data_IF_159034072948
#
_entry.id   IF_159034072948
#
_cell.length_a   1.000
_cell.length_b   1.000
_cell.length_c   1.000
_cell.angle_alpha   90.00
_cell.angle_beta   90.00
_cell.angle_gamma   90.00
#
_symmetry.space_group_name_H-M   'P 1'
#
loop_
_entity.id
_entity.type
_entity.pdbx_description
1 polymer ?
#
# COMPACT_ATOMS: atom_id res chain seq x y z
N UNK A 1 19.87 -16.32 -12.90
CA UNK A 1 18.29 -14.85 -12.40
C UNK A 1 18.32 -15.11 -11.08
N UNK A 2 19.00 -13.54 -11.04
CA UNK A 2 18.99 -13.13 -9.55
C UNK A 2 17.68 -12.84 -8.74
N UNK A 3 17.87 -13.81 -7.80
CA UNK A 3 16.20 -13.45 -7.29
C UNK A 3 16.16 -11.98 -6.71
N UNK A 4 15.31 -11.44 -7.29
CA UNK A 4 15.39 -9.94 -6.65
C UNK A 4 14.17 -10.23 -5.32
N UNK A 5 14.80 -10.40 -4.44
CA UNK A 5 13.99 -10.75 -3.03
C UNK A 5 13.76 -9.11 -2.86
N UNK A 6 14.04 -7.96 -3.62
CA UNK A 6 13.45 -6.68 -3.19
C UNK A 6 12.14 -6.80 -3.39
N UNK A 7 11.59 -6.34 -2.13
CA UNK A 7 9.81 -6.33 -2.39
C UNK A 7 9.35 -4.52 -2.33
N UNK A 8 8.74 -3.44 -2.47
CA UNK A 8 8.25 -2.70 -2.57
C UNK A 8 6.94 -2.40 -1.90
N UNK A 9 6.36 -1.62 -1.07
CA UNK A 9 5.17 -0.75 -0.33
C UNK A 9 5.51 -0.08 -0.17
N UNK A 10 4.33 0.61 0.42
CA UNK A 10 3.37 2.12 1.09
C UNK A 10 3.34 1.62 2.38
N UNK A 11 3.59 2.00 3.44
CA UNK A 11 3.10 2.47 4.87
C UNK A 11 2.32 3.38 5.18
N UNK A 12 1.95 4.40 4.82
CA UNK A 12 1.15 5.88 4.38
C UNK A 12 0.66 5.26 3.47
N UNK A 13 -0.96 6.15 3.01
CA UNK A 13 -1.91 6.84 2.19
C UNK A 13 -2.55 7.82 2.63
N UNK A 14 -2.85 8.78 1.24
CA UNK A 14 -3.77 9.95 1.45
C UNK A 14 -5.24 8.79 1.08
N UNK A 15 -5.96 9.32 1.73
CA UNK A 15 -7.07 8.29 1.55
C UNK A 15 -8.45 9.29 1.72
N UNK A 16 -9.63 8.93 2.04
CA UNK A 16 -11.23 8.82 1.78
C UNK A 16 -11.04 9.83 3.74
N UNK A 17 -10.10 8.82 4.69
CA UNK A 17 -10.18 9.48 6.07
C UNK A 17 -8.75 10.59 6.34
N UNK A 18 -8.42 10.92 5.63
CA UNK A 18 -7.27 11.75 5.63
C UNK A 18 -6.39 10.78 5.73
N UNK A 19 -5.02 11.69 5.55
CA UNK A 19 -3.58 11.11 6.08
C UNK A 19 -3.86 9.74 6.88
N UNK A 20 -3.69 8.69 6.44
CA UNK A 20 -3.22 7.17 7.21
C UNK A 20 -2.12 6.82 7.20
N UNK A 21 -1.41 6.86 8.52
CA UNK A 21 0.13 6.31 9.07
C UNK A 21 -0.07 4.46 9.78
N UNK A 22 0.34 3.53 8.98
CA UNK A 22 0.78 2.75 9.14
C UNK A 22 2.25 1.90 9.54
N UNK A 23 2.88 2.81 9.93
CA UNK A 23 4.37 3.13 10.06
C UNK A 23 4.51 1.83 11.23
N UNK A 24 3.96 2.15 12.48
CA UNK A 24 4.37 0.56 13.38
C UNK A 24 3.81 -0.47 13.32
N UNK A 25 3.37 -0.80 11.90
CA UNK A 25 2.87 -1.94 11.57
C UNK A 25 4.30 -3.17 10.88
N UNK A 26 5.10 -2.15 10.54
CA UNK A 26 6.16 -2.45 9.77
C UNK A 26 7.42 -2.64 10.29
N UNK A 27 7.57 -0.90 11.15
CA UNK A 27 8.39 -0.87 12.04
C UNK A 27 8.33 -1.36 13.62
N UNK A 28 7.35 -1.46 14.08
CA UNK A 28 7.27 -1.47 15.36
C UNK A 28 7.68 -2.61 16.38
N UNK A 29 7.98 -3.43 15.44
CA UNK A 29 8.31 -4.87 15.87
C UNK A 29 9.79 -5.26 15.58
N UNK A 30 10.62 -3.82 14.62
CA UNK A 30 12.55 -4.16 14.47
C UNK A 30 13.12 -3.79 16.13
N UNK A 31 13.94 -4.79 16.21
CA UNK A 31 15.06 -4.30 17.49
C UNK A 31 15.61 -3.23 17.36
N UNK A 32 16.06 -2.38 15.87
CA UNK A 32 16.58 -1.11 15.51
C UNK A 32 16.04 -0.35 14.22
N UNK A 33 15.68 1.08 14.77
CA UNK A 33 14.63 1.71 13.87
C UNK A 33 15.75 2.92 14.06
N UNK A 34 16.56 3.13 12.25
CA UNK A 34 16.87 4.62 12.75
C UNK A 34 16.08 5.63 11.57
N UNK A 35 15.50 6.75 12.48
CA UNK A 35 14.93 7.90 12.06
C UNK A 35 15.50 8.81 11.29
N UNK A 36 15.31 8.98 10.12
CA UNK A 36 16.49 10.22 8.94
C UNK A 36 15.33 11.50 9.89
N UNK A 37 15.65 12.39 9.87
CA UNK A 37 15.24 13.99 10.55
C UNK A 37 16.15 15.37 9.41
N UNK A 38 14.86 16.08 9.03
CA UNK A 38 15.05 17.07 8.13
C UNK A 38 16.05 16.65 6.74
N UNK A 39 15.83 15.57 6.49
CA UNK A 39 16.78 14.94 5.12
C UNK A 39 15.57 15.59 4.30
N UNK A 40 15.91 16.21 3.06
CA UNK A 40 15.33 16.54 1.56
C UNK A 40 15.29 15.01 1.33
N UNK A 41 14.05 14.68 0.56
CA UNK A 41 13.12 13.68 -0.09
C UNK A 41 14.95 12.87 -0.93
N UNK A 42 15.51 13.69 -1.68
CA UNK A 42 16.54 13.39 -2.85
C UNK A 42 17.18 13.19 -2.24
N UNK A 43 17.99 13.56 -1.12
CA UNK A 43 19.13 13.00 -0.12
C UNK A 43 18.63 11.69 0.68
N UNK A 44 17.85 11.25 1.47
CA UNK A 44 17.05 10.43 1.77
C UNK A 44 16.88 9.12 0.92
N UNK A 45 16.72 9.15 -0.14
CA UNK A 45 16.52 8.59 -1.53
C UNK A 45 17.79 8.10 -1.34
N UNK A 46 18.64 8.63 -1.74
CA UNK A 46 20.03 8.28 -1.98
C UNK A 46 21.18 7.57 -1.30
N UNK A 47 20.49 7.11 0.00
CA UNK A 47 21.36 7.48 1.54
C UNK A 47 20.41 5.45 1.98
N UNK A 48 18.97 5.63 0.84
CA UNK A 48 18.85 4.03 1.12
C UNK A 48 19.03 3.23 0.21
N UNK A 49 19.39 4.25 -1.27
CA UNK A 49 19.99 3.52 -2.46
C UNK A 49 20.91 2.54 -1.99
N UNK A 50 22.18 4.00 -1.46
CA UNK A 50 23.48 2.85 -0.79
C UNK A 50 23.39 1.88 0.30
N UNK A 51 22.39 2.25 0.67
CA UNK A 51 21.96 0.52 2.16
C UNK A 51 21.72 -0.31 1.17
N UNK A 52 20.35 -0.12 0.47
CA UNK A 52 20.28 -1.42 -0.51
C UNK A 52 21.19 -1.77 -1.17
N UNK A 53 22.04 -1.03 -1.80
CA UNK A 53 23.07 -1.99 -2.85
C UNK A 53 23.79 -2.40 -1.86
N UNK A 54 24.44 -2.26 -0.59
CA UNK A 54 24.96 -2.97 0.55
C UNK A 54 24.45 -4.16 1.10
N UNK A 55 22.84 -4.23 1.02
CA UNK A 55 22.31 -5.35 1.63
C UNK A 55 22.15 -6.86 0.12
N UNK A 56 21.66 -5.93 -0.68
CA UNK A 56 22.14 -6.98 -1.91
C UNK A 56 23.04 -7.30 -2.05
N UNK A 57 24.02 -6.73 -1.88
CA UNK A 57 25.79 -7.17 -2.57
C UNK A 57 25.86 -8.99 -1.13
N UNK A 58 25.66 -7.99 -0.13
CA UNK A 58 25.61 -9.28 1.29
C UNK A 58 24.28 -10.33 1.33
N UNK A 59 23.75 -10.20 0.10
CA UNK A 59 22.42 -11.32 -0.13
C UNK A 59 21.46 -11.28 0.53
N UNK A 60 21.18 -10.37 1.37
CA UNK A 60 20.18 -9.91 2.23
C UNK A 60 18.47 -9.51 1.68
N UNK A 61 17.98 -10.01 1.90
CA UNK A 61 16.51 -9.19 1.35
C UNK A 61 16.30 -7.95 2.06
N UNK A 62 15.78 -7.12 0.99
CA UNK A 62 15.04 -5.50 1.30
C UNK A 62 14.01 -5.22 0.92
N UNK A 63 13.43 -4.37 2.04
CA UNK A 63 11.69 -4.36 2.04
C UNK A 63 12.27 -2.39 1.68
N UNK A 64 11.51 -2.36 0.62
CA UNK A 64 11.69 -0.63 0.25
C UNK A 64 10.30 -0.19 0.62
N UNK A 65 10.07 0.86 1.24
CA UNK A 65 9.02 1.87 1.73
C UNK A 65 8.51 2.77 0.95
N UNK A 66 8.11 2.92 0.23
CA UNK A 66 7.27 4.90 -0.77
C UNK A 66 6.43 5.14 0.02
N UNK A 67 7.01 6.79 -0.51
CA UNK A 67 6.21 7.72 -0.08
C UNK A 67 5.13 7.78 -0.40
N UNK A 68 3.47 8.02 0.10
CA UNK A 68 2.52 7.95 -0.89
C UNK A 68 2.15 8.72 -1.62
N UNK A 69 2.79 10.19 -1.38
CA UNK A 69 2.28 11.35 -2.84
C UNK A 69 3.77 10.91 -3.44
N UNK A 70 4.89 11.02 -3.52
CA UNK A 70 5.87 11.08 -4.50
C UNK A 70 6.03 9.88 -5.23
N UNK A 71 5.87 8.61 -4.73
CA UNK A 71 6.30 7.30 -4.75
C UNK A 71 8.13 7.16 -4.71
N UNK A 72 8.42 8.04 -4.14
CA UNK A 72 9.90 7.74 -3.93
C UNK A 72 10.60 6.85 -2.87
N UNK A 73 11.44 6.26 -2.31
CA UNK A 73 12.00 5.51 -1.67
C UNK A 73 11.95 6.55 -0.22
N UNK A 74 11.34 5.79 0.54
CA UNK A 74 11.45 7.21 1.84
C UNK A 74 11.81 5.75 3.26
N UNK A 75 11.92 4.63 2.95
CA UNK A 75 12.66 4.00 3.76
C UNK A 75 12.67 2.33 2.89
N UNK A 76 13.37 1.90 4.13
CA UNK A 76 14.29 0.45 4.16
C UNK A 76 14.04 -0.23 5.04
N UNK A 77 13.85 -1.53 5.00
CA UNK A 77 13.73 -2.66 6.14
C UNK A 77 15.02 -3.63 6.12
N UNK A 78 15.39 -4.08 6.50
CA UNK A 78 16.43 -5.45 6.62
C UNK A 78 15.78 -6.30 7.35
N UNK A 79 14.97 -7.69 7.11
CA UNK A 79 14.18 -8.60 8.14
C UNK A 79 15.18 -9.13 8.65
N UNK A 80 15.99 -9.54 8.33
CA UNK A 80 17.32 -10.54 8.73
C UNK A 80 18.24 -9.88 9.64
N UNK A 81 17.92 -8.62 9.86
CA UNK A 81 18.74 -7.88 10.90
C UNK A 81 17.74 -7.34 11.78
N UNK A 82 16.55 -7.37 11.95
CA UNK A 82 15.40 -6.60 12.44
C UNK A 82 15.46 -5.40 12.52
N UNK A 83 16.06 -4.57 11.39
CA UNK A 83 16.76 -3.12 11.12
C UNK A 83 15.95 -2.05 10.37
N UNK A 84 15.73 -1.30 10.36
CA UNK A 84 15.16 -0.64 9.29
C UNK A 84 15.77 1.42 9.49
N UNK A 85 15.18 1.76 8.56
CA UNK A 85 15.66 3.02 8.54
C UNK A 85 14.51 3.67 7.12
N UNK A 86 14.16 5.05 7.99
CA UNK A 86 12.75 6.09 7.47
C UNK A 86 13.13 7.54 7.41
N UNK A 87 12.88 7.95 6.53
CA UNK A 87 12.49 9.52 6.48
C UNK A 87 11.27 9.99 6.88
N UNK A 88 10.87 10.11 8.16
CA UNK A 88 9.73 10.82 8.69
C UNK A 88 9.75 11.86 8.56
N UNK A 89 9.03 12.33 7.47
CA UNK A 89 9.12 13.99 7.43
C UNK A 89 8.55 15.03 8.69
N UNK A 90 9.35 15.52 9.07
CA UNK A 90 9.39 16.60 10.41
C UNK A 90 7.71 17.24 10.14
N UNK A 91 7.53 17.89 8.98
CA UNK A 91 6.33 18.35 8.93
C UNK A 91 5.16 17.64 8.49
N UNK A 92 5.43 16.71 8.67
CA UNK A 92 4.16 15.56 8.53
C UNK A 92 2.67 16.42 9.60
N UNK A 93 1.49 16.18 9.35
CA UNK A 93 0.67 15.98 9.86
C UNK A 93 0.43 15.35 11.32
N UNK A 94 0.43 16.46 12.29
CA UNK A 94 0.48 15.68 13.52
C UNK A 94 2.28 15.71 14.65
N UNK A 95 3.30 16.03 13.75
CA UNK A 95 4.30 15.43 14.09
C UNK A 95 4.78 16.58 15.09
N UNK A 96 5.31 16.55 15.88
CA UNK A 96 6.09 17.70 16.94
C UNK A 96 7.22 18.02 16.91
N UNK A 97 7.45 19.21 16.11
CA UNK A 97 8.82 19.34 15.24
C UNK A 97 8.92 20.83 14.92
N UNK A 98 10.26 21.86 15.02
CA UNK A 98 10.09 22.87 14.70
C UNK A 98 9.65 23.19 13.35
N UNK A 99 10.03 22.42 12.10
CA UNK A 99 9.39 22.78 10.99
C UNK A 99 7.85 22.41 10.86
N UNK A 100 7.59 21.66 11.76
CA UNK A 100 5.71 21.44 11.60
C UNK A 100 5.19 22.49 12.10
N UNK A 101 6.22 23.28 13.24
CA UNK A 101 5.52 24.89 13.76
C UNK A 101 5.39 25.72 12.78
N UNK A 102 6.22 26.05 11.85
CA UNK A 102 7.00 27.23 11.29
C UNK A 102 5.34 27.93 10.69
N UNK A 103 5.68 28.96 10.35
CA UNK A 103 4.37 30.09 9.67
C UNK A 103 5.46 29.82 8.65
N UNK A 104 5.43 28.88 7.62
CA UNK A 104 5.38 29.27 5.83
C UNK A 104 4.62 29.14 5.11
N UNK A 105 4.17 30.09 4.11
CA UNK A 105 3.35 30.09 3.01
C UNK A 105 3.49 28.84 2.60
N UNK A 106 4.25 28.35 1.77
CA UNK A 106 4.08 26.94 1.03
C UNK A 106 4.28 25.71 2.03
N UNK A 107 4.73 25.54 3.07
CA UNK A 107 3.81 24.46 3.66
C UNK A 107 2.82 24.76 4.32
N UNK A 108 1.74 26.11 4.82
CA UNK A 108 0.27 26.22 4.56
C UNK A 108 -0.40 25.78 3.10
N UNK A 109 0.66 26.16 1.58
CA UNK A 109 0.12 25.80 0.52
C UNK A 109 -0.15 24.16 0.69
N UNK A 110 1.00 23.92 0.70
CA UNK A 110 0.97 22.22 0.69
C UNK A 110 -0.10 21.51 1.65
N UNK A 111 -0.27 21.76 3.05
CA UNK A 111 -1.40 21.39 3.30
C UNK A 111 -3.10 21.36 3.30
N UNK A 112 -3.19 22.84 2.59
CA UNK A 112 -4.17 23.39 2.23
C UNK A 112 -4.55 22.62 0.75
N UNK A 113 -3.77 21.80 -0.10
CA UNK A 113 -3.82 20.73 -1.27
C UNK A 113 -4.01 19.45 -0.51
N UNK A 114 -3.04 19.30 0.67
CA UNK A 114 -3.23 17.70 1.00
C UNK A 114 -4.62 17.51 1.51
N UNK A 115 -5.16 18.51 2.21
CA UNK A 115 -6.94 18.91 2.88
C UNK A 115 -7.51 18.93 2.03
N UNK A 116 -7.14 19.67 0.83
CA UNK A 116 -8.66 19.52 -0.35
C UNK A 116 -8.66 18.46 -1.32
N UNK A 117 -7.33 17.39 -1.20
CA UNK A 117 -7.80 16.38 -1.66
C UNK A 117 -8.11 15.46 -1.11
N UNK A 118 -7.85 14.83 0.33
CA UNK A 118 -8.57 14.43 1.45
C UNK A 118 -10.15 14.05 1.03
N UNK A 119 -10.60 15.53 1.47
CA UNK A 119 -12.45 15.93 1.49
C UNK A 119 -12.68 15.31 -0.28
N UNK A 120 -11.95 15.90 -1.28
CA UNK A 120 -12.21 14.96 -2.63
C UNK A 120 -12.46 13.68 -2.74
N UNK A 121 -11.26 12.86 -2.09
CA UNK A 121 -11.34 11.43 -1.55
C UNK A 121 -12.73 10.88 -1.19
N UNK A 122 -13.49 11.61 0.11
CA UNK A 122 -14.36 11.68 1.07
C UNK A 122 -15.92 12.05 -0.16
N UNK A 123 -15.64 12.35 -0.35
CA UNK A 123 -16.44 13.10 -1.96
C UNK A 123 -16.42 11.39 -2.61
N UNK A 124 -15.27 11.22 -3.04
CA UNK A 124 -15.29 10.04 -4.26
C UNK A 124 -16.00 8.33 -3.19
N UNK A 125 -15.90 8.72 -2.11
CA UNK A 125 -16.22 7.22 -0.70
C UNK A 125 -17.71 7.55 -1.03
N UNK A 126 -18.38 8.58 -0.88
CA UNK A 126 -19.68 9.02 -0.87
C UNK A 126 -20.34 7.96 -2.48
N UNK A 127 -19.92 8.79 -3.67
CA UNK A 127 -20.01 8.30 -4.95
C UNK A 127 -19.79 6.66 -5.23
N UNK A 128 -18.95 6.37 -4.73
CA UNK A 128 -18.31 4.80 -4.58
C UNK A 128 -19.00 3.61 -3.99
N UNK A 129 -19.75 4.51 -2.62
CA UNK A 129 -20.80 3.90 -1.82
C UNK A 129 -22.46 3.86 -2.42
N UNK A 130 -22.56 4.93 -3.19
CA UNK A 130 -23.78 4.73 -4.43
C UNK A 130 -23.71 3.92 -5.51
N UNK A 131 -22.60 3.50 -6.25
CA UNK A 131 -22.05 2.49 -7.07
C UNK A 131 -22.23 0.93 -6.27
N UNK A 132 -21.73 1.02 -5.23
CA UNK A 132 -22.11 -0.56 -4.62
C UNK A 132 -23.61 -1.24 -4.74
N UNK A 133 -24.73 -0.17 -4.49
CA UNK A 133 -25.45 -0.49 -4.07
C UNK A 133 -26.27 -0.79 -5.71
N UNK A 134 -25.91 -0.84 -6.69
CA UNK A 134 -26.12 -1.50 -7.98
C UNK A 134 -26.21 -3.05 -7.71
N UNK A 135 -25.02 -3.35 -7.18
CA UNK A 135 -24.62 -4.96 -7.18
C UNK A 135 -25.06 -5.41 -6.42
N UNK A 136 -24.81 -4.64 -4.76
CA UNK A 136 -25.38 -5.13 -3.65
C UNK A 136 -26.81 -5.63 -3.49
N UNK A 137 -27.45 -4.85 -3.94
CA UNK A 137 -29.12 -5.30 -4.85
C UNK A 137 -29.34 -6.43 -5.23
N UNK A 138 -28.75 -6.90 -6.21
CA UNK A 138 -28.29 -7.59 -6.96
C UNK A 138 -27.24 -8.86 -6.43
N UNK A 139 -26.61 -8.94 -5.40
CA UNK A 139 -25.87 -10.36 -4.59
C UNK A 139 -26.48 -11.19 -4.20
N UNK A 140 -26.17 -12.73 -4.64
CA UNK A 140 -26.59 -13.74 -4.03
C UNK A 140 -25.89 -13.70 -2.93
N UNK A 141 -25.75 -13.38 -1.57
CA UNK A 141 -24.91 -13.52 -0.68
C UNK A 141 -24.59 -14.88 0.04
N UNK A 142 -25.24 -16.24 -0.35
CA UNK A 142 -25.23 -17.64 0.09
C UNK A 142 -23.94 -18.07 -0.66
N UNK A 143 -23.99 -17.42 -2.67
CA UNK A 143 -23.21 -17.92 -3.20
C UNK A 143 -21.63 -16.98 -2.98
N UNK A 144 -21.42 -16.28 -2.58
CA UNK A 144 -20.31 -15.21 -1.94
C UNK A 144 -19.97 -16.04 -0.82
N UNK A 145 -20.80 -16.24 -0.15
CA UNK A 145 -20.26 -16.77 1.15
C UNK A 145 -19.62 -18.18 0.45
N UNK A 146 -19.95 -19.10 0.06
CA UNK A 146 -19.99 -20.31 -0.57
C UNK A 146 -18.84 -20.12 -1.05
N UNK A 147 -18.28 -19.28 -2.05
CA UNK A 147 -17.17 -19.38 -2.96
C UNK A 147 -15.83 -18.98 -2.09
N UNK A 148 -16.43 -18.12 -0.56
CA UNK A 148 -14.99 -17.74 0.41
C UNK A 148 -14.65 -18.90 1.27
N UNK A 149 -15.71 -19.41 1.53
CA UNK A 149 -15.36 -20.51 2.27
C UNK A 149 -14.71 -22.19 1.15
N UNK A 150 -15.63 -22.02 0.26
CA UNK A 150 -14.38 -23.19 -0.72
C UNK A 150 -12.76 -22.49 -1.02
N UNK A 151 -12.75 -21.50 -1.49
CA UNK A 151 -11.14 -20.72 -1.32
C UNK A 151 -10.78 -20.45 -0.20
N UNK A 152 -11.31 -20.74 1.25
CA UNK A 152 -10.58 -20.68 2.29
C UNK A 152 -10.16 -22.51 2.35
N UNK A 153 -10.59 -22.93 2.16
CA UNK A 153 -10.65 -24.74 2.30
C UNK A 153 -9.65 -25.02 1.25
N UNK A 154 -9.49 -24.56 0.05
CA UNK A 154 -8.60 -24.95 -1.23
C UNK A 154 -7.32 -24.13 -0.74
N UNK A 155 -6.99 -22.78 -0.33
CA UNK A 155 -5.78 -22.55 0.47
C UNK A 155 -5.21 -22.75 1.47
N UNK A 156 -5.88 -22.93 2.59
CA UNK A 156 -5.96 -23.42 3.59
C UNK A 156 -5.63 -24.68 4.28
N UNK A 157 -6.72 -25.30 3.69
CA UNK A 157 -7.12 -26.60 4.29
C UNK A 157 -6.50 -27.95 4.65
N UNK A 158 -6.41 -28.31 5.95
CA UNK A 158 -5.34 -29.23 6.16
C UNK A 158 -3.95 -28.78 6.22
N UNK A 159 -3.87 -27.50 6.41
CA UNK A 159 -2.48 -26.75 6.22
C UNK A 159 -2.38 -26.01 7.92
N UNK A 160 -0.98 -25.97 8.38
CA UNK A 160 -0.79 -25.14 9.55
C UNK A 160 0.96 -24.80 9.35
N UNK A 161 0.97 -23.66 10.07
CA UNK A 161 2.28 -23.17 10.31
C UNK A 161 3.19 -23.86 10.67
N UNK A 162 4.65 -24.19 9.80
CA UNK A 162 5.73 -24.57 10.61
C UNK A 162 6.24 -23.73 11.52
N UNK A 163 5.98 -22.60 11.84
CA UNK A 163 7.12 -22.04 12.61
C UNK A 163 6.05 -21.51 13.88
N UNK A 164 6.79 -21.77 14.80
CA UNK A 164 6.44 -21.94 15.84
C UNK A 164 5.64 -20.87 16.28
N UNK A 165 4.43 -20.25 16.55
CA UNK A 165 3.71 -19.17 16.70
C UNK A 165 2.03 -19.06 16.87
N UNK A 166 0.97 -18.49 17.30
CA UNK A 166 -0.36 -18.09 17.09
C UNK A 166 -0.59 -17.35 16.10
N UNK A 167 0.12 -17.46 15.24
CA UNK A 167 -0.34 -16.40 13.51
C UNK A 167 -0.12 -14.73 13.97
N UNK A 168 0.24 -14.46 13.14
CA UNK A 168 0.67 -12.52 13.02
C UNK A 168 0.40 -11.88 11.62
N UNK A 169 0.08 -11.02 12.19
CA UNK A 169 -0.85 -10.42 10.75
C UNK A 169 -0.12 -8.74 10.99
N UNK A 170 0.27 -8.08 9.45
CA UNK A 170 1.09 -6.87 9.32
C UNK A 170 -0.04 -6.16 8.09
N UNK A 171 0.04 -5.21 8.73
CA UNK A 171 -1.04 -4.39 7.94
C UNK A 171 0.07 -3.36 6.75
N UNK A 172 -0.31 -3.22 5.46
CA UNK A 172 0.16 -2.18 4.70
C UNK A 172 -0.48 -1.70 3.84
N UNK A 173 0.06 -1.08 2.92
CA UNK A 173 -0.80 -1.07 1.04
C UNK A 173 0.37 -1.40 0.03
N UNK A 174 -0.51 -2.13 -0.66
CA UNK A 174 0.29 -1.85 -2.22
C UNK A 174 0.70 -1.14 -3.22
N UNK A 175 -0.16 -0.34 -3.08
CA UNK A 175 -0.72 0.74 -4.00
C UNK A 175 -0.81 2.47 -3.11
N UNK A 176 -1.03 3.62 -3.50
CA UNK A 176 -1.19 5.13 -3.72
C UNK A 176 -1.75 5.90 -4.41
N UNK A 177 -2.49 6.52 -3.97
CA UNK A 177 -2.90 8.00 -4.98
C UNK A 177 -1.84 8.99 -4.47
N UNK A 178 -1.03 8.84 -6.16
CA UNK A 178 0.33 9.62 -5.98
C UNK A 178 0.06 11.35 -6.92
N UNK A 179 0.81 12.15 -6.03
CA UNK A 179 0.57 13.53 -7.10
C UNK A 179 0.89 12.68 -8.93
N UNK A 180 1.00 11.63 -9.19
CA UNK A 180 1.23 11.48 -10.84
C UNK A 180 0.25 10.73 -10.94
N UNK A 181 -1.02 10.38 -10.44
CA UNK A 181 -2.06 8.88 -10.29
C UNK A 181 -1.30 7.97 -9.59
N UNK A 182 -2.60 6.92 -10.18
CA UNK A 182 -2.42 5.72 -9.13
C UNK A 182 -1.41 4.63 -9.22
N UNK A 183 -0.40 4.36 -8.06
CA UNK A 183 0.54 3.50 -8.38
C UNK A 183 0.63 1.97 -7.67
N UNK A 184 1.10 0.87 -7.98
CA UNK A 184 1.10 0.26 -7.25
C UNK A 184 2.69 -0.89 -7.35
N UNK A 185 2.97 -1.58 -6.49
CA UNK A 185 3.80 -2.80 -6.18
C UNK A 185 3.33 -4.17 -6.00
N UNK A 186 2.47 -4.59 -6.77
CA UNK A 186 1.87 -5.65 -6.48
C UNK A 186 3.09 -6.83 -7.79
N UNK A 187 3.66 -6.55 -9.11
CA UNK A 187 4.78 -7.38 -9.31
C UNK A 187 6.08 -6.86 -8.28
N UNK A 188 6.44 -6.46 -7.64
CA UNK A 188 7.74 -6.67 -6.98
C UNK A 188 6.89 -7.87 -5.57
N UNK A 189 6.33 -7.67 -5.01
CA UNK A 189 5.19 -8.29 -3.97
C UNK A 189 4.59 -9.59 -4.33
N UNK A 190 4.76 -9.84 -5.24
CA UNK A 190 4.47 -11.11 -6.10
C UNK A 190 5.21 -12.12 -6.58
N UNK A 191 6.43 -11.79 -7.34
CA UNK A 191 7.64 -11.69 -7.90
C UNK A 191 7.67 -13.55 -7.67
N UNK A 192 8.25 -13.53 -6.15
CA UNK A 192 8.26 -14.78 -5.81
C UNK A 192 7.61 -15.93 -5.24
N UNK A 193 6.14 -15.54 -5.48
CA UNK A 193 4.89 -16.49 -5.46
C UNK A 193 4.67 -17.45 -6.80
N UNK A 194 4.20 -18.50 -5.92
CA UNK A 194 4.12 -19.58 -6.80
C UNK A 194 2.39 -19.57 -7.27
N UNK A 195 1.67 -18.94 -6.76
CA UNK A 195 0.21 -19.21 -7.05
C UNK A 195 -0.64 -17.22 -6.59
N UNK A 196 -0.95 -16.60 -7.47
CA UNK A 196 -1.62 -15.71 -7.43
C UNK A 196 -3.11 -15.56 -7.87
N UNK A 197 -3.63 -14.99 -7.27
CA UNK A 197 -5.75 -15.13 -7.69
C UNK A 197 -6.03 -14.07 -7.66
N UNK A 198 -6.56 -14.01 -8.79
CA UNK A 198 -6.69 -12.67 -9.34
C UNK A 198 -8.21 -12.21 -8.90
N UNK A 199 -8.71 -11.81 -7.86
CA UNK A 199 -9.97 -11.66 -7.55
C UNK A 199 -10.64 -10.24 -8.19
N UNK A 200 -11.52 -11.25 -9.19
CA UNK A 200 -12.67 -10.00 -10.55
C UNK A 200 -13.76 -9.70 -9.58
N UNK A 201 -14.27 -8.79 -9.23
CA UNK A 201 -15.96 -8.59 -8.78
C UNK A 201 -16.26 -6.58 -8.99
N UNK A 202 -17.26 -6.26 -8.95
CA UNK A 202 -17.33 -4.92 -9.30
C UNK A 202 -17.59 -4.29 -7.56
N UNK A 203 -17.74 -2.93 -7.33
CA UNK A 203 -18.08 -2.23 -6.19
C UNK A 203 -19.22 -2.67 -5.43
N UNK A 204 -18.98 -3.25 -4.05
CA UNK A 204 -19.99 -3.61 -3.49
C UNK A 204 -20.51 -5.41 -3.36
N UNK A 205 -19.60 -6.20 -4.29
CA UNK A 205 -19.70 -7.29 -4.51
C UNK A 205 -19.00 -8.40 -3.36
N UNK A 206 -18.40 -7.74 -2.26
CA UNK A 206 -17.38 -8.31 -1.29
C UNK A 206 -16.22 -9.01 -1.32
N UNK A 207 -15.78 -7.75 -1.95
CA UNK A 207 -14.17 -8.70 -2.32
C UNK A 207 -13.41 -8.42 -0.72
N UNK A 208 -13.43 -7.13 -0.16
CA UNK A 208 -12.79 -7.16 0.82
C UNK A 208 -13.04 -7.61 1.90
N UNK A 209 -14.38 -8.35 2.03
CA UNK A 209 -14.89 -9.21 3.05
C UNK A 209 -14.34 -10.57 3.34
N UNK A 210 -13.68 -11.05 1.73
CA UNK A 210 -13.73 -12.11 1.12
C UNK A 210 -12.17 -12.50 1.37
N UNK A 211 -11.49 -11.22 1.40
CA UNK A 211 -9.98 -10.94 1.28
C UNK A 211 -9.50 -11.43 3.24
N UNK A 212 -10.72 -10.80 3.88
CA UNK A 212 -10.23 -10.80 5.38
C UNK A 212 -10.99 -11.65 5.99
N UNK A 213 -11.85 -12.78 5.19
CA UNK A 213 -11.95 -13.73 5.53
C UNK A 213 -10.42 -14.95 5.38
N UNK A 214 -9.90 -14.60 4.32
CA UNK A 214 -9.13 -15.96 3.85
C UNK A 214 -7.19 -15.13 5.10
N UNK A 215 -7.31 -13.75 5.53
CA UNK A 215 -6.35 -13.47 6.10
C UNK A 215 -6.54 -13.96 7.27
N UNK A 216 -8.49 -13.92 8.02
CA UNK A 216 -8.43 -14.30 9.66
C UNK A 216 -8.23 -15.71 9.52
N UNK A 217 -8.76 -16.79 8.38
CA UNK A 217 -8.33 -18.01 8.41
C UNK A 217 -6.96 -18.38 8.37
N UNK A 218 -5.86 -17.84 7.48
CA UNK A 218 -4.63 -17.97 7.38
C UNK A 218 -4.25 -17.67 9.10
N UNK A 219 -4.33 -16.77 9.22
CA UNK A 219 -3.60 -16.35 10.89
C UNK A 219 -4.28 -17.24 12.10
N UNK A 220 -5.71 -17.85 12.03
CA UNK A 220 -5.85 -18.67 12.92
C UNK A 220 -5.37 -19.74 13.09
N UNK A 221 -4.45 -20.03 11.50
CA UNK A 221 -3.80 -21.53 11.19
C UNK A 221 -2.43 -21.70 11.65
N UNK A 222 -2.03 -20.15 12.22
CA UNK A 222 -0.95 -19.92 12.04
C UNK A 222 0.39 -19.12 11.62
N UNK A 223 -0.39 -19.26 10.55
CA UNK A 223 0.66 -18.27 9.62
C UNK A 223 0.52 -16.87 9.70
N UNK A 224 1.93 -16.63 8.90
CA UNK A 224 2.45 -15.12 9.28
C UNK A 224 1.52 -14.63 7.93
N UNK A 225 0.63 -13.38 8.04
CA UNK A 225 0.08 -13.06 6.96
C UNK A 225 0.46 -11.28 6.23
N UNK A 226 0.40 -10.86 5.61
CA UNK A 226 0.80 -9.77 5.15
C UNK A 226 -0.72 -9.51 4.16
N UNK A 227 -1.40 -8.26 5.00
CA UNK A 227 -2.38 -7.24 4.73
C UNK A 227 -2.86 -6.24 4.37
N UNK A 228 -3.03 -5.95 3.00
CA UNK A 228 -3.00 -4.29 2.30
C UNK A 228 -4.13 -3.85 1.77
N UNK A 229 -4.54 -2.81 2.57
CA UNK A 229 -5.57 -2.06 2.95
C UNK A 229 -5.63 -1.61 1.45
N UNK A 230 -6.63 -1.22 1.23
CA UNK A 230 -7.29 -0.13 -0.07
C UNK A 230 -6.48 1.44 -0.04
N UNK A 231 -6.06 1.97 -0.54
CA UNK A 231 -5.22 3.48 -0.52
C UNK A 231 -6.66 4.60 -0.13
N UNK A 232 -7.57 4.41 -1.28
CA UNK A 232 -8.61 5.01 -0.80
C UNK A 232 -9.29 5.15 0.44
N UNK A 233 -10.30 3.91 0.72
CA UNK A 233 -10.78 3.50 1.51
C UNK A 233 -10.02 2.57 2.70
N UNK A 234 -9.11 2.76 3.50
CA UNK A 234 -8.65 2.12 4.98
C UNK A 234 -9.11 0.80 5.55
N UNK A 235 -10.45 0.94 5.70
CA UNK A 235 -11.21 -0.01 5.82
C UNK A 235 -11.24 -1.20 5.60
N UNK A 236 -11.07 -0.90 4.09
CA UNK A 236 -11.19 -1.92 3.46
C UNK A 236 -9.70 -2.76 2.62
N UNK A 237 -10.07 -4.02 2.36
CA UNK A 237 -8.62 -4.53 1.67
C UNK A 237 -8.84 -5.25 0.49
N UNK A 238 -7.59 -4.95 0.24
CA UNK A 238 -7.36 -5.19 -1.52
C UNK A 238 -6.62 -6.07 -1.47
N UNK A 239 -5.66 -6.85 -0.47
CA UNK A 239 -4.82 -8.14 -0.88
C UNK A 239 -4.54 -8.79 0.34
N UNK A 240 -4.31 -10.00 -0.03
CA UNK A 240 -3.85 -10.87 1.70
C UNK A 240 -2.80 -11.52 0.54
N UNK A 241 -1.71 -11.71 1.30
CA UNK A 241 -0.54 -12.65 1.13
C UNK A 241 -0.53 -13.39 2.20
N UNK A 242 -0.01 -14.99 1.84
CA UNK A 242 0.66 -15.98 3.31
C UNK A 242 1.89 -16.51 2.40
N UNK A 243 3.33 -15.77 2.66
CA UNK A 243 4.44 -16.60 1.95
C UNK A 243 4.54 -17.73 2.00
N UNK A 244 4.58 -18.19 3.34
CA UNK A 244 4.75 -19.72 3.97
C UNK A 244 3.86 -20.42 2.75
N UNK A 245 3.07 -20.26 2.40
CA UNK A 245 2.36 -20.77 1.86
C UNK A 245 2.72 -20.29 -0.09
N UNK A 246 3.58 -19.63 -0.18
CA UNK A 246 3.84 -18.85 -1.69
C UNK A 246 2.41 -18.43 -2.32
N UNK A 247 1.19 -18.22 -1.72
CA UNK A 247 0.42 -17.86 -2.58
C UNK A 247 -0.26 -16.13 -2.22
N UNK A 248 -0.70 -15.48 -2.72
CA UNK A 248 -1.57 -13.88 -2.94
C UNK A 248 -2.96 -14.27 -2.90
N UNK A 249 -4.03 -13.48 -2.62
CA UNK A 249 -5.37 -13.16 -3.26
C UNK A 249 -5.02 -11.32 -3.26
N UNK A 250 -5.40 -11.14 -4.41
CA UNK A 250 -5.36 -9.54 -4.90
C UNK A 250 -6.09 -9.01 -5.41
N UNK A 251 -7.27 -8.31 -4.96
CA UNK A 251 -8.49 -7.17 -6.09
C UNK A 251 -7.68 -6.97 -7.27
N UNK A 252 -8.15 -7.27 -8.95
CA UNK A 252 -7.77 -7.48 -10.06
C UNK A 252 -8.77 -6.34 -10.64
N UNK A 253 -9.25 -5.68 -10.21
CA UNK A 253 -9.96 -4.59 -10.78
C UNK A 253 -9.59 -3.17 -11.17
N UNK A 254 -10.10 -2.46 -11.77
CA UNK A 254 -9.43 -1.21 -12.66
C UNK A 254 -9.67 -0.36 -11.58
N UNK A 255 -8.58 0.72 -10.81
CA UNK A 255 -7.22 1.13 -11.91
C UNK A 255 -6.19 0.25 -11.71
N UNK A 256 -6.23 -1.09 -10.97
CA UNK A 256 -5.32 -2.02 -10.72
C UNK A 256 -5.45 -3.49 -11.53
N UNK A 257 -5.73 -3.59 -13.02
CA UNK A 257 -6.65 -4.57 -13.64
C UNK A 257 -5.63 -5.50 -13.77
N UNK A 258 -5.10 -6.44 -13.91
CA UNK A 258 -4.26 -7.27 -13.94
C UNK A 258 -4.69 -8.96 -14.54
N UNK A 259 -3.82 -9.51 -15.62
CA UNK A 259 -4.19 -11.20 -16.00
C UNK A 259 -3.04 -11.84 -15.89
N UNK A 260 -3.81 -13.05 -15.82
CA UNK A 260 -3.01 -14.13 -15.51
C UNK A 260 -1.80 -14.31 -16.82
N UNK A 261 -1.07 -14.16 -15.88
CA UNK A 261 0.56 -14.49 -17.35
C UNK A 261 1.19 -16.04 -16.53
N UNK A 262 1.32 -16.31 -15.64
CA UNK A 262 2.52 -16.85 -14.89
C UNK A 262 1.46 -18.26 -14.97
N UNK A 263 2.72 -19.12 -15.05
CA UNK A 263 2.41 -20.54 -14.67
C UNK A 263 1.73 -20.34 -12.69
N UNK A 264 0.64 -21.23 -12.54
CA UNK A 264 -0.10 -20.73 -10.90
C UNK A 264 -0.76 -19.70 -10.83
N UNK A 265 -1.28 -18.56 -11.87
CA UNK A 265 -2.13 -17.52 -11.84
C UNK A 265 -3.85 -18.00 -12.08
N UNK A 266 -4.63 -17.73 -11.56
CA UNK A 266 -5.89 -18.34 -10.99
C UNK A 266 -6.86 -17.33 -10.91
N UNK A 267 -7.60 -17.05 -11.92
CA UNK A 267 -9.04 -16.08 -11.13
C UNK A 267 -10.01 -16.34 -10.64
N UNK A 268 -10.44 -15.67 -9.14
CA UNK A 268 -11.61 -15.57 -8.58
C UNK A 268 -12.84 -14.90 -9.09
N UNK A 269 -13.97 -15.18 -9.55
CA UNK A 269 -14.91 -14.36 -10.49
C UNK A 269 -15.68 -14.29 -9.50
N UNK A 270 -15.75 -12.95 -8.65
CA UNK A 270 -17.11 -13.40 -7.24
C UNK A 270 -18.47 -12.56 -8.02
N UNK A 271 -18.23 -11.86 -9.33
CA UNK A 271 -19.22 -11.47 -9.81
C UNK A 271 -20.11 -12.62 -10.66
N UNK A 272 -19.46 -13.32 -11.55
CA UNK A 272 -19.87 -14.27 -12.32
C UNK A 272 -20.40 -15.51 -11.36
N UNK A 273 -19.92 -15.90 -10.12
CA UNK A 273 -20.44 -16.27 -9.16
C UNK A 273 -21.50 -15.82 -8.54
N UNK A 274 -21.83 -15.10 -7.92
CA UNK A 274 -22.88 -14.56 -6.99
C UNK A 274 -23.17 -13.37 -7.47
N UNK A 275 -23.42 -12.46 -8.64
CA UNK A 275 -23.99 -11.37 -8.88
C UNK A 275 -25.05 -11.77 -10.05
N UNK A 276 -26.57 -11.53 -10.06
CA UNK A 276 -27.68 -11.86 -11.29
C UNK A 276 -26.88 -10.92 -12.35
N UNK A 277 -26.62 -12.00 -12.93
CA UNK A 277 -26.85 -12.00 -14.94
C UNK A 277 -27.84 -10.64 -15.55
N UNK A 278 -27.14 -10.29 -15.90
CA UNK A 278 -28.24 -9.03 -16.72
C UNK A 278 -27.73 -7.49 -15.33
N UNK A 279 -27.12 -7.47 -14.78
CA UNK A 279 -26.90 -6.49 -13.52
C UNK A 279 -26.32 -5.06 -14.29
N UNK A 280 -25.27 -5.58 -14.92
CA UNK A 280 -24.65 -4.75 -16.06
C UNK A 280 -25.40 -3.99 -16.84
N UNK A 281 -25.93 -4.37 -17.85
CA UNK A 281 -26.87 -4.09 -18.70
C UNK A 281 -28.20 -3.61 -17.87
N UNK A 282 -29.09 -3.88 -16.89
CA UNK A 282 -30.06 -3.02 -16.32
C UNK A 282 -29.96 -1.70 -16.06
N UNK A 283 -28.58 -1.34 -15.60
CA UNK A 283 -27.96 -0.20 -14.82
C UNK A 283 -27.30 0.61 -15.44
N UNK A 284 -27.23 0.26 -17.23
CA UNK A 284 -25.75 0.82 -18.12
C UNK A 284 -25.78 2.05 -17.85
N UNK A 285 -26.87 3.06 -18.11
CA UNK A 285 -26.55 4.79 -17.51
C UNK A 285 -26.35 4.85 -16.46
N UNK A 286 -26.90 4.22 -15.38
CA UNK A 286 -26.44 4.91 -14.24
C UNK A 286 -25.10 4.32 -13.33
N UNK A 287 -24.36 3.18 -14.01
CA UNK A 287 -23.43 2.60 -14.00
C UNK A 287 -22.16 3.54 -14.51
N UNK A 288 -22.74 4.20 -15.56
CA UNK A 288 -21.75 5.06 -16.60
C UNK A 288 -21.74 6.62 -16.06
N UNK A 289 -22.71 6.64 -15.72
CA UNK A 289 -22.95 8.39 -14.64
C UNK A 289 -21.95 8.11 -13.17
N UNK A 290 -22.27 7.18 -12.82
CA UNK A 290 -21.51 6.80 -11.57
C UNK A 290 -20.59 6.67 -11.32
N UNK A 291 -19.45 6.08 -12.80
CA UNK A 291 -18.12 5.70 -13.12
C UNK A 291 -17.51 7.33 -13.63
N UNK A 292 -18.43 8.18 -14.24
CA UNK A 292 -18.02 9.39 -14.66
C UNK A 292 -17.55 10.52 -13.93
N UNK A 293 -18.37 10.48 -12.94
CA UNK A 293 -18.82 11.07 -11.76
C UNK A 293 -17.23 11.05 -10.77
N UNK A 294 -17.37 9.75 -10.34
CA UNK A 294 -15.85 9.09 -9.63
C UNK A 294 -14.75 9.46 -10.07
N UNK A 295 -14.55 9.47 -11.39
CA UNK A 295 -13.25 9.80 -12.27
C UNK A 295 -13.14 11.08 -12.47
N UNK A 296 -14.35 11.65 -12.38
CA UNK A 296 -14.01 13.23 -12.35
C UNK A 296 -13.07 13.76 -10.94
N UNK A 297 -13.95 13.22 -9.93
CA UNK A 297 -13.69 13.57 -8.39
C UNK A 297 -11.88 13.07 -8.34
N UNK A 298 -11.61 11.85 -8.58
CA UNK A 298 -10.39 11.65 -8.26
C UNK A 298 -9.25 11.88 -9.52
N UNK A 299 -9.71 12.49 -10.64
CA UNK A 299 -8.51 13.44 -11.39
C UNK A 299 -8.44 14.82 -10.36
N UNK A 300 -9.88 15.51 -9.82
CA UNK A 300 -9.84 16.51 -9.20
C UNK A 300 -8.69 16.24 -7.96
N UNK A 301 -8.83 15.44 -7.14
CA UNK A 301 -8.00 14.66 -5.90
C UNK A 301 -6.79 14.49 -6.76
N UNK A 302 -6.31 14.05 -7.33
CA UNK A 302 -5.02 14.01 -7.75
C UNK A 302 -4.20 15.42 -8.45
N UNK A 303 -5.06 16.27 -8.95
CA UNK A 303 -4.59 17.22 -9.40
C UNK A 303 -4.34 18.46 -7.93
N UNK A 304 -4.92 18.13 -6.89
CA UNK A 304 -4.40 18.82 -5.71
C UNK A 304 -3.12 18.05 -5.01
N UNK A 305 -3.20 16.78 -4.82
CA UNK A 305 -1.92 16.12 -5.04
C UNK A 305 -0.79 16.50 -5.38
N UNK A 306 -0.91 17.01 -6.70
CA UNK A 306 0.06 17.07 -7.62
C UNK A 306 0.98 18.87 -6.92
N UNK A 307 -0.53 19.64 -7.03
CA UNK A 307 -0.43 20.43 -6.00
C UNK A 307 0.85 20.79 -4.93
N UNK A 308 -0.05 19.87 -3.72
CA UNK A 308 0.52 19.60 -2.90
C UNK A 308 2.45 19.71 -3.00
N UNK A 309 2.20 18.16 -3.67
CA UNK A 309 3.77 17.94 -3.84
C UNK A 309 4.78 18.66 -4.39
N UNK A 310 4.30 19.96 -5.57
CA UNK A 310 5.05 21.00 -5.42
C UNK A 310 5.08 21.86 -4.75
N UNK A 311 4.73 22.37 -4.03
CA UNK A 311 4.84 22.99 -2.30
C UNK A 311 5.42 23.07 -1.74
N UNK A 312 5.50 20.97 -1.41
CA UNK A 312 6.74 20.54 -0.43
C UNK A 312 8.07 20.19 -0.89
N UNK A 313 8.29 20.41 -2.34
CA UNK A 313 9.26 20.35 -2.78
C UNK A 313 9.68 21.90 -2.69
N UNK A 314 8.98 22.96 -3.05
CA UNK A 314 9.66 24.51 -2.91
C UNK A 314 10.04 24.48 -1.23
N UNK A 315 9.38 23.57 -0.60
CA UNK A 315 9.75 24.26 1.43
C UNK A 315 10.96 23.27 1.39
N UNK A 316 11.23 22.18 0.92
CA UNK A 316 12.41 21.41 1.49
C UNK A 316 13.34 22.02 0.69
N UNK A 317 13.38 22.54 -0.36
CA UNK A 317 14.27 23.05 -1.16
C UNK A 317 14.64 24.48 -0.43
N UNK A 318 13.59 25.27 0.18
CA UNK A 318 14.03 26.28 1.15
C UNK A 318 14.43 26.42 2.53
N UNK A 319 13.94 25.29 3.18
CA UNK A 319 14.00 25.20 4.35
C UNK A 319 14.60 23.87 5.19
N UNK A 320 15.14 22.92 3.96
CA UNK A 320 16.49 21.98 4.93
C UNK A 320 17.85 22.13 3.98
N UNK A 321 18.96 21.27 4.54
CA UNK A 321 20.14 21.56 4.05
C UNK A 321 20.27 20.71 3.23
N UNK A 322 21.33 21.81 2.57
CA UNK A 322 21.76 21.00 1.19
C UNK A 322 23.07 19.90 1.72
N UNK A 323 23.72 19.13 1.00
CA UNK A 323 24.43 18.44 1.60
C UNK A 323 25.73 17.94 0.43
N UNK A 324 26.92 18.42 0.88
CA UNK A 324 27.94 18.50 0.26
C UNK A 324 28.09 16.87 0.16
N UNK A 325 29.15 16.29 -1.40
CA UNK A 325 29.26 14.61 -0.98
C UNK A 325 29.90 14.49 0.23
N UNK A 326 30.83 14.75 0.87
CA UNK A 326 31.61 14.20 2.38
C UNK A 326 30.75 14.24 3.08
N UNK A 327 29.62 15.10 3.21
CA UNK A 327 28.58 14.84 4.12
C UNK A 327 27.64 13.47 4.13
N UNK A 328 27.71 13.43 3.21
CA UNK A 328 26.69 12.42 2.64
C UNK A 328 27.13 11.36 2.72
N UNK A 329 28.47 11.16 2.45
CA UNK A 329 29.28 9.85 2.47
C UNK A 329 29.51 9.47 3.99
N UNK A 330 29.92 10.37 5.11
CA UNK A 330 29.31 10.26 5.75
C UNK A 330 28.34 10.29 6.58
N UNK A 331 27.46 10.35 6.74
CA UNK A 331 25.70 9.90 6.79
C UNK A 331 25.59 8.16 5.77
N UNK A 332 25.95 8.06 4.83
CA UNK A 332 26.19 6.61 4.43
C UNK A 332 27.12 5.62 5.17
N UNK A 333 28.25 6.02 5.65
CA UNK A 333 28.82 5.11 6.66
C UNK A 333 28.21 5.23 8.00
N UNK A 334 27.82 5.77 8.69
CA UNK A 334 27.06 6.44 9.77
C UNK A 334 25.85 5.23 10.13
N UNK A 335 25.12 5.22 8.74
CA UNK A 335 23.74 4.82 8.74
C UNK A 335 24.13 2.94 8.48
N UNK A 336 25.05 2.87 7.90
CA UNK A 336 25.70 1.63 7.24
C UNK A 336 26.27 0.50 8.89
N UNK A 337 26.93 1.53 9.54
CA UNK A 337 27.66 0.84 10.89
C UNK A 337 25.86 1.17 11.76
N UNK A 338 25.17 2.17 12.12
CA UNK A 338 23.68 1.54 12.47
C UNK A 338 22.99 0.91 12.27
N UNK A 339 23.07 0.06 11.18
CA UNK A 339 21.87 -0.86 10.38
C UNK A 339 22.93 -2.08 9.90
N UNK A 340 24.40 -2.29 10.02
CA UNK A 340 24.74 -3.83 9.72
C UNK A 340 25.60 -4.43 10.98
N UNK A 341 25.71 -3.49 11.82
CA UNK A 341 26.61 -3.98 12.83
C UNK A 341 26.04 -4.38 14.38
N UNK A 342 26.30 -5.51 14.46
CA UNK A 342 25.49 -6.24 15.50
C UNK A 342 25.79 -5.71 17.01
#
# INVERSE_FOLDING_TARGET
MERNDTIHYFVDANSSAGYVDLYDQSFGGLSRVVELSDFPDETAERLLFYLSARAQEEGRRVEVIHHCLTNRPMGLILPELSAGVINRQTWRPGAFSALSALEDETLSEARGCLKAAWELFGEARVVHDEWEKYYIENLDFAAADNLASETCKRLLGGKRSVYPGGGSMVERFFGAATAFGSVDHIPSLTANLQKRYFLKGRPGTGKSTFLKRIAAAAKEQGFAVEMYRCSLDPGSCDMVLVRELSFCVFDSTAPHEYFPEREGDETIDIYRAAVRQGTDEKYAAELADVTERYRAIVRRATAQLSSAQRALEAFQRAKLPAFSAGTLAGQQERLAEALFED
#
